data_IF_968763711349
#
_entry.id   IF_968763711349
#
_cell.length_a   1.000
_cell.length_b   1.000
_cell.length_c   1.000
_cell.angle_alpha   90.00
_cell.angle_beta   90.00
_cell.angle_gamma   90.00
#
_symmetry.space_group_name_H-M   'P 1'
#
loop_
_entity.id
_entity.type
_entity.pdbx_description
1 polymer ?
#
# COMPACT_ATOMS: atom_id res chain seq x y z
N UNK A 1 30.14 18.35 -23.91
CA UNK A 1 29.41 17.55 -24.72
C UNK A 1 28.64 18.19 -25.53
N UNK A 2 29.07 18.08 -27.11
CA UNK A 2 28.25 18.66 -28.21
C UNK A 2 26.70 17.95 -28.60
N UNK A 3 25.86 18.35 -27.96
CA UNK A 3 24.75 17.52 -28.38
C UNK A 3 23.90 17.63 -29.59
N UNK A 4 24.59 16.44 -30.42
CA UNK A 4 24.02 16.33 -31.70
C UNK A 4 22.80 17.01 -31.86
N UNK A 5 22.68 17.84 -33.25
CA UNK A 5 21.13 18.25 -33.44
C UNK A 5 20.01 17.08 -33.94
N UNK A 6 19.15 16.53 -32.87
CA UNK A 6 18.47 15.51 -33.18
C UNK A 6 17.06 15.89 -34.30
N UNK A 7 16.81 15.70 -35.17
CA UNK A 7 15.32 15.96 -35.64
C UNK A 7 14.43 15.51 -34.55
N UNK A 8 12.97 17.00 -34.50
CA UNK A 8 11.93 16.26 -33.82
C UNK A 8 11.06 14.53 -33.99
N UNK A 9 11.17 14.58 -35.26
CA UNK A 9 10.78 13.46 -35.44
C UNK A 9 11.46 11.68 -34.91
N UNK A 10 12.85 12.25 -35.13
CA UNK A 10 14.02 10.99 -34.70
C UNK A 10 13.85 11.11 -32.96
N UNK A 11 13.34 12.13 -32.51
CA UNK A 11 13.37 12.12 -30.98
C UNK A 11 12.39 11.60 -30.87
N UNK A 12 11.17 12.00 -31.38
CA UNK A 12 9.47 10.81 -30.90
C UNK A 12 9.41 9.53 -31.06
N UNK A 13 10.48 9.19 -32.45
CA UNK A 13 11.04 7.97 -32.56
C UNK A 13 11.70 7.20 -31.53
N UNK A 14 12.44 7.81 -30.88
CA UNK A 14 13.38 7.24 -29.52
C UNK A 14 12.66 7.48 -28.88
N UNK A 15 11.52 8.05 -28.40
CA UNK A 15 10.27 8.28 -27.26
C UNK A 15 9.66 6.93 -27.33
N UNK A 16 9.48 6.73 -28.65
CA UNK A 16 8.12 5.41 -28.84
C UNK A 16 8.82 4.10 -28.84
N UNK A 17 10.08 4.22 -28.63
CA UNK A 17 11.15 2.90 -28.73
C UNK A 17 11.33 2.75 -27.01
N UNK A 18 11.47 3.59 -26.71
CA UNK A 18 12.11 3.66 -24.81
C UNK A 18 10.72 3.63 -24.11
N UNK A 19 9.68 3.75 -24.55
CA UNK A 19 8.49 3.33 -23.99
C UNK A 19 7.52 2.14 -24.14
N UNK A 20 8.04 1.27 -25.45
CA UNK A 20 7.58 0.32 -26.24
C UNK A 20 6.38 0.71 -26.52
N UNK A 21 6.30 2.10 -26.95
CA UNK A 21 5.18 2.27 -28.03
C UNK A 21 4.85 2.07 -29.39
N UNK A 22 4.10 1.21 -29.80
CA UNK A 22 3.45 1.95 -30.92
C UNK A 22 3.07 3.00 -31.76
N UNK A 23 3.42 3.81 -32.94
CA UNK A 23 3.00 5.07 -33.16
C UNK A 23 1.17 5.16 -33.37
N UNK A 24 0.55 3.96 -33.46
CA UNK A 24 -1.05 3.73 -33.46
C UNK A 24 -1.68 3.60 -31.87
N UNK A 25 -0.81 3.61 -31.41
CA UNK A 25 -1.19 3.54 -29.68
C UNK A 25 -1.39 5.00 -29.23
N UNK A 26 -0.01 5.51 -29.81
CA UNK A 26 0.22 7.46 -29.04
C UNK A 26 -0.69 8.10 -29.75
N UNK A 27 -1.06 7.70 -31.16
CA UNK A 27 -2.07 8.41 -31.93
C UNK A 27 -3.88 8.08 -31.16
N UNK A 28 -3.98 7.24 -30.94
CA UNK A 28 -5.37 7.03 -29.99
C UNK A 28 -5.46 7.62 -29.04
N UNK A 29 -3.84 7.83 -28.03
CA UNK A 29 -4.02 8.30 -26.94
C UNK A 29 -4.26 9.73 -26.80
N UNK A 30 -3.54 10.80 -27.71
CA UNK A 30 -3.37 12.03 -27.92
C UNK A 30 -4.18 12.26 -28.62
N UNK A 31 -5.35 11.62 -29.40
CA UNK A 31 -6.59 12.17 -29.96
C UNK A 31 -5.93 12.38 -31.78
N UNK A 32 -4.54 12.19 -32.03
CA UNK A 32 -4.29 12.48 -33.18
C UNK A 32 -4.46 11.51 -34.26
N UNK A 33 -4.84 11.83 -35.62
CA UNK A 33 -4.80 11.02 -36.68
C UNK A 33 -3.38 10.15 -36.42
N UNK A 34 -3.30 8.55 -36.77
CA UNK A 34 -2.39 7.90 -36.70
C UNK A 34 -1.47 8.32 -38.25
N UNK A 35 -1.51 8.81 -39.44
CA UNK A 35 -1.25 9.38 -40.17
C UNK A 35 -0.47 10.64 -39.60
N UNK A 36 -1.49 11.84 -39.09
CA UNK A 36 -0.40 13.15 -38.57
C UNK A 36 0.81 12.58 -37.22
N UNK A 37 0.42 11.50 -36.94
CA UNK A 37 1.61 11.08 -35.79
C UNK A 37 2.54 10.57 -37.02
N UNK A 38 2.33 9.45 -37.78
CA UNK A 38 3.34 8.74 -38.65
C UNK A 38 4.50 9.82 -39.29
N UNK A 39 3.40 10.97 -39.90
CA UNK A 39 4.16 12.40 -40.51
C UNK A 39 5.62 12.67 -39.74
N UNK A 40 5.05 12.86 -38.49
CA UNK A 40 5.72 14.03 -37.37
C UNK A 40 6.89 12.63 -37.18
N UNK A 41 6.43 11.60 -36.72
CA UNK A 41 7.80 10.93 -36.76
C UNK A 41 8.74 10.51 -37.94
N UNK A 42 8.30 11.02 -39.07
CA UNK A 42 9.18 10.84 -40.65
C UNK A 42 10.03 12.07 -40.98
N UNK A 43 9.17 13.13 -39.76
CA UNK A 43 9.97 14.87 -40.23
C UNK A 43 9.23 15.41 -40.99
N UNK A 44 7.98 14.59 -41.78
CA UNK A 44 7.31 15.29 -42.49
C UNK A 44 6.63 16.53 -42.43
N UNK A 45 5.87 16.65 -40.94
CA UNK A 45 4.92 17.46 -40.30
C UNK A 45 5.80 18.25 -39.07
N UNK A 46 5.64 19.73 -38.89
CA UNK A 46 5.93 20.05 -37.61
C UNK A 46 5.42 20.07 -36.77
N UNK A 47 6.07 19.60 -35.59
CA UNK A 47 5.03 19.93 -34.33
C UNK A 47 4.95 21.04 -34.16
N UNK A 48 3.38 21.57 -34.53
CA UNK A 48 2.57 22.61 -33.91
C UNK A 48 2.11 22.88 -31.95
N UNK A 49 2.14 24.24 -31.68
CA UNK A 49 1.83 24.19 -30.23
C UNK A 49 0.90 23.25 -30.21
N UNK A 50 -0.86 22.87 -30.03
CA UNK A 50 -1.49 21.90 -30.12
C UNK A 50 -1.02 20.37 -29.75
N UNK A 51 0.13 19.86 -30.86
CA UNK A 51 0.80 19.07 -30.37
C UNK A 51 1.65 18.72 -29.93
N UNK A 52 2.23 19.90 -29.44
CA UNK A 52 3.39 19.70 -28.53
C UNK A 52 2.79 19.48 -27.00
N UNK A 53 1.54 20.59 -26.44
CA UNK A 53 0.86 20.50 -25.57
C UNK A 53 0.46 18.98 -25.21
N UNK A 54 -0.42 18.34 -26.52
CA UNK A 54 -0.30 16.95 -26.53
C UNK A 54 0.44 15.99 -25.91
N UNK A 55 1.47 15.94 -26.40
CA UNK A 55 2.86 15.07 -26.67
C UNK A 55 3.60 15.35 -24.92
N UNK A 56 3.44 16.79 -24.75
CA UNK A 56 3.99 16.98 -23.14
C UNK A 56 2.92 15.97 -22.09
N UNK A 57 1.52 16.26 -21.89
CA UNK A 57 0.84 15.77 -21.54
C UNK A 57 1.19 14.17 -21.28
N UNK A 58 1.28 13.45 -22.33
CA UNK A 58 1.48 12.26 -22.81
C UNK A 58 2.35 12.04 -22.16
N UNK A 59 3.88 12.28 -22.26
CA UNK A 59 4.88 11.92 -21.54
C UNK A 59 5.20 12.55 -20.48
N UNK A 60 4.46 13.54 -20.02
CA UNK A 60 4.61 13.44 -18.26
C UNK A 60 5.81 15.14 -18.78
N UNK A 61 5.88 15.64 -19.93
CA UNK A 61 7.00 16.64 -20.04
C UNK A 61 6.46 17.86 -20.07
N UNK A 62 7.50 18.79 -20.61
CA UNK A 62 7.30 19.93 -20.77
C UNK A 62 6.87 20.57 -22.30
N UNK A 63 5.54 21.17 -22.50
CA UNK A 63 6.02 21.56 -24.24
C UNK A 63 6.73 22.52 -25.03
N UNK A 64 7.41 23.53 -24.28
CA UNK A 64 7.96 24.39 -24.56
C UNK A 64 9.60 23.84 -25.07
N UNK A 65 9.28 22.30 -24.31
CA UNK A 65 10.87 20.84 -24.98
C UNK A 65 10.41 21.08 -26.00
N UNK A 66 9.28 20.73 -27.23
CA UNK A 66 9.24 19.99 -28.12
C UNK A 66 8.99 21.35 -29.14
N UNK A 67 8.79 22.59 -28.52
CA UNK A 67 9.02 23.56 -29.38
C UNK A 67 10.22 24.47 -30.05
N UNK A 68 10.63 24.30 -28.78
CA UNK A 68 12.60 24.77 -28.83
C UNK A 68 12.98 23.55 -29.97
N UNK A 69 12.39 22.27 -29.96
CA UNK A 69 13.70 21.31 -30.52
C UNK A 69 13.04 21.75 -32.13
N UNK A 70 11.81 22.05 -32.11
CA UNK A 70 11.39 22.14 -33.92
C UNK A 70 12.15 23.76 -34.31
N UNK A 71 12.17 24.59 -33.77
CA UNK A 71 12.74 25.72 -33.53
C UNK A 71 13.93 25.56 -33.95
N UNK A 72 15.00 25.06 -33.00
CA UNK A 72 16.20 24.83 -33.21
C UNK A 72 16.42 24.11 -34.69
N UNK A 73 15.82 22.90 -34.88
CA UNK A 73 15.71 22.44 -36.12
C UNK A 73 15.93 23.05 -37.23
N UNK A 74 14.55 24.12 -37.53
CA UNK A 74 14.19 24.93 -38.98
C UNK A 74 14.85 26.24 -38.73
N UNK A 75 15.19 26.50 -37.62
CA UNK A 75 16.58 27.25 -37.63
C UNK A 75 18.07 26.90 -38.42
N UNK A 76 18.02 25.76 -38.15
CA UNK A 76 19.45 24.97 -38.63
C UNK A 76 19.18 24.55 -40.35
N UNK A 77 18.11 24.25 -40.30
CA UNK A 77 17.85 24.08 -42.05
C UNK A 77 17.41 25.11 -42.72
N UNK A 78 17.16 26.32 -42.03
CA UNK A 78 17.32 27.72 -42.86
C UNK A 78 18.29 28.41 -42.77
N UNK A 79 19.13 27.88 -41.90
CA UNK A 79 21.00 28.46 -42.16
C UNK A 79 21.35 27.65 -43.24
N UNK A 80 20.54 26.63 -43.91
CA UNK A 80 21.60 25.91 -45.33
C UNK A 80 20.99 26.33 -46.45
N UNK A 81 19.55 27.47 -46.53
CA UNK A 81 19.59 28.24 -47.24
C UNK A 81 20.11 29.04 -48.25
N UNK A 82 20.71 28.89 -49.16
CA UNK A 82 22.11 29.84 -49.50
C UNK A 82 21.09 31.23 -50.12
N UNK A 83 20.01 31.09 -50.40
CA UNK A 83 19.13 32.55 -50.64
C UNK A 83 18.88 33.05 -49.72
N UNK A 84 18.12 32.55 -48.90
CA UNK A 84 17.80 33.13 -47.55
C UNK A 84 19.23 34.25 -46.75
N UNK A 85 20.35 33.15 -46.39
CA UNK A 85 21.44 33.68 -46.35
C UNK A 85 21.86 34.93 -46.30
N UNK A 86 21.56 35.17 -48.19
CA UNK A 86 22.38 36.06 -48.85
C UNK A 86 21.26 37.50 -48.54
N UNK A 87 20.21 36.82 -48.62
CA UNK A 87 19.41 38.16 -47.80
C UNK A 87 19.72 38.91 -46.63
N UNK A 88 19.75 37.95 -45.59
CA UNK A 88 20.10 38.04 -44.73
C UNK A 88 21.32 39.00 -44.23
N UNK A 89 22.37 39.20 -45.25
CA UNK A 89 23.42 39.73 -45.20
C UNK A 89 23.14 41.09 -45.76
N UNK A 90 21.75 41.31 -46.50
CA UNK A 90 21.95 42.52 -47.18
C UNK A 90 20.98 43.52 -46.39
N UNK A 91 20.24 42.50 -45.11
CA UNK A 91 19.46 43.33 -43.83
C UNK A 91 20.61 44.11 -43.42
N UNK A 92 20.28 45.66 -43.67
CA UNK A 92 21.25 46.47 -42.49
C UNK A 92 20.81 46.60 -40.59
N UNK A 93 21.76 46.78 -40.28
CA UNK A 93 21.49 46.84 -38.81
C UNK A 93 21.11 47.91 -38.64
N UNK A 94 20.38 48.15 -37.62
CA UNK A 94 20.24 49.33 -36.60
C UNK A 94 21.33 50.00 -35.84
N UNK A 95 21.91 51.06 -36.08
CA UNK A 95 22.88 51.53 -35.15
C UNK A 95 22.28 52.59 -33.96
N UNK A 96 22.52 52.05 -32.67
CA UNK A 96 22.38 52.83 -31.62
C UNK A 96 23.04 54.23 -31.43
N UNK A 97 21.67 55.06 -31.21
CA UNK A 97 22.79 56.85 -31.05
C UNK A 97 23.41 56.74 -30.10
N UNK A 98 24.55 57.54 -30.23
CA UNK A 98 25.74 58.01 -29.29
C UNK A 98 25.86 59.13 -28.78
N UNK A 99 25.20 58.90 -27.36
CA UNK A 99 25.39 60.10 -26.08
C UNK A 99 26.99 60.73 -25.60
N UNK A 100 27.66 61.74 -25.85
CA UNK A 100 28.24 62.38 -25.80
C UNK A 100 29.01 62.10 -24.38
N UNK A 101 30.13 62.20 -24.09
CA UNK A 101 31.01 61.88 -23.52
C UNK A 101 31.64 62.35 -21.73
N UNK A 102 31.03 62.89 -21.03
CA UNK A 102 30.83 63.32 -19.97
C UNK A 102 29.72 62.67 -18.80
N UNK A 103 28.31 62.55 -18.91
CA UNK A 103 27.13 61.58 -18.82
C UNK A 103 27.30 60.35 -18.09
N UNK A 104 28.43 59.70 -19.30
CA UNK A 104 28.63 58.13 -19.65
C UNK A 104 29.45 57.59 -18.01
N UNK A 105 30.30 58.09 -17.26
CA UNK A 105 30.61 57.51 -16.07
C UNK A 105 30.07 57.60 -15.49
N UNK A 106 28.93 58.40 -14.49
CA UNK A 106 28.25 58.69 -14.01
C UNK A 106 26.51 57.63 -14.25
N UNK A 107 25.93 57.49 -14.98
CA UNK A 107 25.16 56.60 -15.20
C UNK A 107 25.83 55.44 -15.79
N UNK A 108 26.88 54.98 -16.48
CA UNK A 108 27.61 53.25 -16.12
C UNK A 108 27.09 52.95 -14.79
N UNK A 109 27.91 53.93 -13.95
CA UNK A 109 28.33 53.11 -12.47
C UNK A 109 27.04 52.87 -11.49
N UNK A 110 25.88 53.63 -12.17
CA UNK A 110 24.69 53.79 -11.32
C UNK A 110 23.97 52.98 -12.34
N UNK A 111 24.35 52.20 -13.12
CA UNK A 111 23.85 51.32 -14.28
C UNK A 111 24.03 50.08 -13.55
N UNK A 112 25.28 50.01 -13.05
CA UNK A 112 26.34 48.70 -13.07
C UNK A 112 25.49 48.48 -11.26
N UNK A 113 24.88 49.52 -10.54
CA UNK A 113 24.97 49.17 -9.33
C UNK A 113 23.75 48.55 -9.68
N UNK A 114 22.55 49.18 -10.17
CA UNK A 114 21.38 48.94 -10.25
C UNK A 114 21.38 47.07 -10.72
N UNK A 115 22.38 47.17 -11.96
CA UNK A 115 22.56 45.83 -12.40
C UNK A 115 22.71 44.79 -11.47
N UNK A 116 24.22 45.00 -10.47
CA UNK A 116 24.22 44.01 -9.53
C UNK A 116 22.77 43.93 -8.52
N UNK A 117 22.27 45.27 -8.10
CA UNK A 117 21.48 44.49 -6.68
C UNK A 117 20.11 43.99 -7.63
N UNK A 118 19.91 43.88 -9.10
CA UNK A 118 18.87 43.37 -9.65
C UNK A 118 19.49 41.78 -10.03
N UNK A 119 21.26 41.52 -9.89
CA UNK A 119 21.18 40.48 -10.00
C UNK A 119 21.49 39.11 -8.42
N UNK A 120 21.66 40.23 -7.52
CA UNK A 120 21.31 40.00 -6.01
C UNK A 120 19.96 39.65 -5.99
N UNK A 121 19.06 40.28 -6.55
CA UNK A 121 17.73 40.15 -5.86
C UNK A 121 17.10 38.65 -6.68
N UNK A 122 17.90 38.61 -7.90
CA UNK A 122 17.07 37.13 -8.78
C UNK A 122 18.15 35.82 -8.39
N UNK A 123 19.39 36.17 -7.27
CA UNK A 123 19.74 35.06 -7.20
C UNK A 123 18.96 34.95 -6.15
N UNK A 124 18.86 35.63 -4.84
CA UNK A 124 17.63 35.21 -3.37
C UNK A 124 16.14 35.08 -4.18
N UNK A 125 15.66 35.12 -5.06
CA UNK A 125 14.35 34.71 -5.48
C UNK A 125 14.72 33.37 -6.05
N UNK A 126 15.82 33.02 -6.76
CA UNK A 126 16.03 31.62 -7.22
C UNK A 126 16.08 31.02 -5.82
N UNK A 127 16.78 30.91 -4.65
CA UNK A 127 17.09 30.32 -3.68
C UNK A 127 15.62 30.37 -2.95
N UNK A 128 14.58 31.24 -3.12
CA UNK A 128 13.83 30.87 -2.13
C UNK A 128 12.82 30.41 -3.17
N UNK A 129 13.30 30.14 -4.32
CA UNK A 129 11.97 29.26 -5.02
C UNK A 129 12.48 27.81 -5.08
N UNK A 130 13.57 27.41 -4.79
CA UNK A 130 14.20 26.25 -4.64
C UNK A 130 13.93 25.87 -3.06
N UNK A 131 14.00 26.45 -2.43
CA UNK A 131 13.40 26.19 -0.92
C UNK A 131 12.41 26.06 -0.74
N UNK A 132 10.98 26.49 -1.27
CA UNK A 132 9.61 26.73 -1.87
C UNK A 132 9.75 25.06 -2.60
N UNK A 133 9.92 25.23 -3.23
CA UNK A 133 10.21 23.50 -3.88
C UNK A 133 10.55 21.92 -2.95
N UNK A 134 11.23 22.40 -2.41
CA UNK A 134 11.40 21.35 -1.08
C UNK A 134 10.77 21.14 -0.53
N UNK A 135 10.17 22.56 0.42
CA UNK A 135 8.72 22.07 1.21
C UNK A 135 7.78 21.77 0.67
N UNK A 136 7.42 22.19 -0.55
CA UNK A 136 6.03 21.19 -1.44
C UNK A 136 6.47 20.06 -0.75
N UNK A 137 7.46 19.21 -1.70
CA UNK A 137 7.97 17.97 -1.53
C UNK A 137 7.63 17.66 -0.64
N UNK A 138 7.98 17.66 0.79
CA UNK A 138 7.94 17.12 1.94
C UNK A 138 6.54 17.59 2.40
N UNK A 139 5.75 18.43 2.18
CA UNK A 139 4.22 18.18 2.21
C UNK A 139 3.63 17.57 1.37
N UNK A 140 3.90 17.15 0.61
CA UNK A 140 3.07 16.08 -0.45
C UNK A 140 3.74 14.51 0.45
N UNK A 141 4.76 14.43 0.86
CA UNK A 141 5.09 13.10 1.17
C UNK A 141 4.37 13.23 2.56
N UNK A 142 4.11 14.16 3.77
CA UNK A 142 3.23 14.16 4.72
C UNK A 142 1.76 13.83 4.24
N UNK A 143 1.58 14.21 3.48
CA UNK A 143 -0.19 14.05 2.74
C UNK A 143 -0.02 12.51 2.50
N UNK A 144 0.86 11.78 1.66
CA UNK A 144 0.71 10.43 1.50
C UNK A 144 1.28 9.41 2.73
N UNK A 145 1.89 9.79 3.76
CA UNK A 145 2.12 9.64 4.90
C UNK A 145 0.77 9.57 5.86
N UNK A 146 -0.06 10.40 5.64
CA UNK A 146 -1.13 10.82 6.34
C UNK A 146 -2.37 9.95 5.87
N UNK A 147 -2.31 9.61 4.36
CA UNK A 147 -3.68 8.88 3.80
C UNK A 147 -3.48 7.50 4.32
N UNK A 148 -2.10 6.81 4.44
CA UNK A 148 -1.49 5.70 4.46
C UNK A 148 -2.13 5.25 6.11
N UNK A 149 -1.89 6.27 6.72
CA UNK A 149 -1.87 6.25 8.37
C UNK A 149 -3.56 6.27 8.11
N UNK A 150 -4.08 7.18 7.82
CA UNK A 150 -5.71 7.04 7.90
C UNK A 150 -6.24 5.56 7.65
N UNK A 151 -5.72 5.07 6.34
CA UNK A 151 -5.99 3.82 5.91
C UNK A 151 -6.06 2.44 7.06
N UNK A 152 -4.50 2.66 7.48
CA UNK A 152 -4.35 2.00 8.77
C UNK A 152 -5.22 1.54 9.89
N UNK A 153 -5.76 2.66 10.66
CA UNK A 153 -6.54 3.42 11.36
C UNK A 153 -8.10 2.92 11.05
N UNK A 154 -8.11 2.80 9.85
CA UNK A 154 -9.80 2.18 9.65
C UNK A 154 -9.68 0.53 9.90
N UNK A 155 -8.61 0.10 9.26
CA UNK A 155 -8.27 -1.14 9.54
C UNK A 155 -8.32 -1.60 10.93
N UNK A 156 -7.14 -1.28 11.62
CA UNK A 156 -7.10 -1.00 12.93
C UNK A 156 -8.67 -1.20 14.13
N UNK A 157 -9.31 -0.50 13.20
CA UNK A 157 -11.16 0.05 14.05
C UNK A 157 -11.77 -1.40 13.38
N UNK A 158 -11.91 -2.04 12.35
CA UNK A 158 -12.12 -2.89 11.49
C UNK A 158 -11.88 -4.32 12.49
N UNK A 159 -10.47 -4.46 12.85
CA UNK A 159 -9.79 -4.99 13.22
C UNK A 159 -10.47 -5.76 15.07
N UNK A 160 -10.66 -4.22 15.57
CA UNK A 160 -10.89 -4.22 17.16
C UNK A 160 -12.59 -5.19 16.70
N UNK A 161 -13.06 -4.76 16.04
CA UNK A 161 -14.84 -4.99 16.05
C UNK A 161 -15.17 -6.43 15.61
N UNK A 162 -14.25 -6.59 15.07
CA UNK A 162 -14.15 -8.38 15.03
C UNK A 162 -13.45 -8.98 15.94
N UNK A 163 -12.05 -8.43 16.56
CA UNK A 163 -12.25 -9.11 17.57
C UNK A 163 -12.91 -8.78 18.90
N UNK A 164 -13.57 -8.18 18.91
CA UNK A 164 -15.04 -7.64 19.92
C UNK A 164 -15.90 -9.13 19.84
N UNK A 165 -16.37 -9.04 18.13
CA UNK A 165 -16.96 -10.19 17.97
C UNK A 165 -16.64 -11.87 18.27
N UNK A 166 -15.49 -11.92 18.44
CA UNK A 166 -14.67 -12.91 18.47
C UNK A 166 -14.36 -13.35 20.17
N UNK A 167 -14.66 -12.29 20.92
CA UNK A 167 -14.42 -12.39 21.96
C UNK A 167 -15.93 -12.64 22.86
N UNK A 168 -16.74 -12.05 22.26
CA UNK A 168 -18.39 -12.53 22.60
C UNK A 168 -18.74 -13.55 22.19
N UNK A 169 -18.65 -14.10 21.16
CA UNK A 169 -18.69 -15.35 20.60
C UNK A 169 -17.90 -16.49 21.70
N UNK A 170 -16.43 -16.56 22.01
CA UNK A 170 -15.84 -17.21 22.97
C UNK A 170 -16.75 -17.11 24.51
N UNK A 171 -16.95 -15.88 24.63
CA UNK A 171 -17.52 -15.85 26.54
C UNK A 171 -19.09 -17.02 26.14
N UNK A 172 -19.85 -16.63 24.91
CA UNK A 172 -20.90 -17.56 24.76
C UNK A 172 -20.85 -18.74 25.34
N UNK A 173 -19.36 -19.70 24.57
CA UNK A 173 -19.38 -20.82 24.29
C UNK A 173 -18.49 -21.34 25.40
N UNK A 174 -18.05 -20.27 26.36
CA UNK A 174 -17.30 -20.11 27.58
C UNK A 174 -18.85 -21.21 28.45
N UNK A 175 -19.49 -20.15 28.73
CA UNK A 175 -21.17 -20.18 29.24
C UNK A 175 -21.92 -21.71 28.96
N UNK A 176 -21.88 -22.20 27.50
CA UNK A 176 -22.77 -23.34 26.92
C UNK A 176 -21.71 -24.56 27.74
N UNK A 177 -20.19 -24.41 27.73
CA UNK A 177 -19.64 -25.52 28.10
C UNK A 177 -19.53 -26.06 29.45
N UNK A 178 -19.52 -24.58 30.28
CA UNK A 178 -19.80 -24.91 32.20
C UNK A 178 -20.93 -25.30 32.09
N UNK A 179 -22.18 -25.08 31.56
CA UNK A 179 -23.70 -25.57 31.60
C UNK A 179 -23.35 -27.12 31.52
N UNK A 180 -23.27 -27.70 29.90
CA UNK A 180 -22.43 -28.93 29.42
C UNK A 180 -21.92 -29.83 30.58
N UNK A 181 -20.59 -29.30 31.49
CA UNK A 181 -20.47 -29.23 32.94
C UNK A 181 -20.64 -29.63 34.17
N UNK A 182 -21.61 -29.18 34.36
CA UNK A 182 -22.36 -28.79 34.96
C UNK A 182 -23.70 -29.83 34.88
N UNK A 183 -24.10 -30.26 33.93
CA UNK A 183 -24.88 -31.29 34.00
C UNK A 183 -24.25 -32.54 34.04
N UNK A 184 -22.80 -32.89 33.22
CA UNK A 184 -22.54 -34.21 33.79
C UNK A 184 -22.07 -33.74 35.51
N UNK A 185 -21.43 -32.93 36.06
CA UNK A 185 -21.29 -32.77 37.31
C UNK A 185 -22.49 -33.36 37.99
N UNK A 186 -23.38 -33.30 37.38
CA UNK A 186 -25.29 -33.69 37.98
C UNK A 186 -25.76 -35.13 38.15
N UNK A 187 -25.41 -35.04 36.65
CA UNK A 187 -25.24 -36.86 36.47
C UNK A 187 -23.96 -37.57 37.68
N UNK A 188 -22.95 -37.24 37.70
CA UNK A 188 -21.81 -38.11 38.54
C UNK A 188 -22.75 -37.97 40.18
N UNK A 189 -23.02 -36.54 40.31
CA UNK A 189 -23.60 -37.42 42.07
C UNK A 189 -24.64 -37.60 41.91
N UNK A 190 -25.96 -38.14 41.16
CA UNK A 190 -27.12 -38.82 40.64
C UNK A 190 -26.08 -40.49 40.58
N UNK A 191 -24.96 -40.60 40.17
CA UNK A 191 -24.65 -42.25 40.01
C UNK A 191 -23.96 -42.36 41.29
N UNK A 192 -23.32 -41.31 42.20
CA UNK A 192 -22.65 -41.49 43.21
C UNK A 192 -23.79 -41.65 44.06
N UNK A 193 -24.75 -41.10 44.16
CA UNK A 193 -25.84 -41.51 44.97
C UNK A 193 -26.63 -42.91 45.42
N UNK A 194 -26.64 -43.26 43.53
CA UNK A 194 -26.52 -44.94 43.65
C UNK A 194 -26.00 -45.96 44.16
N UNK A 195 -24.76 -45.25 44.54
CA UNK A 195 -23.65 -46.47 44.57
C UNK A 195 -23.14 -45.90 46.12
N UNK A 196 -23.86 -45.20 46.65
CA UNK A 196 -23.19 -44.84 48.76
C UNK A 196 -24.85 -44.37 49.42
N UNK A 197 -25.56 -43.83 48.47
CA UNK A 197 -26.69 -43.17 49.51
C UNK A 197 -27.57 -44.77 50.25
N UNK A 198 -27.68 -45.20 50.95
CA UNK A 198 -28.37 -45.80 51.77
C UNK A 198 -30.00 -46.06 51.44
N UNK A 199 -30.44 -44.91 50.51
CA UNK A 199 -31.85 -45.15 50.57
C UNK A 199 -32.01 -44.91 48.86
N UNK A 200 -30.89 -45.14 48.49
CA UNK A 200 -31.31 -45.29 46.59
C UNK A 200 -29.58 -46.26 46.59
N UNK A 201 -29.20 -47.45 47.33
CA UNK A 201 -27.99 -47.89 46.94
C UNK A 201 -28.66 -49.30 46.48
N UNK A 202 -28.04 -49.37 45.02
CA UNK A 202 -28.12 -50.62 44.54
C UNK A 202 -27.32 -51.95 45.36
N UNK A 203 -27.73 -52.99 45.56
CA UNK A 203 -27.12 -53.91 46.06
C UNK A 203 -26.73 -55.12 44.65
N UNK A 204 -25.57 -55.84 45.22
CA UNK A 204 -25.66 -57.03 44.21
C UNK A 204 -24.67 -56.48 42.96
N UNK A 205 -24.45 -55.52 42.89
CA UNK A 205 -23.37 -55.08 41.69
C UNK A 205 -22.27 -55.83 41.73
N UNK A 206 -21.88 -56.88 40.79
CA UNK A 206 -20.64 -57.62 40.17
C UNK A 206 -19.65 -56.23 39.96
N UNK A 207 -18.49 -56.79 40.47
CA UNK A 207 -17.25 -55.72 40.67
C UNK A 207 -16.98 -55.05 39.09
N UNK A 208 -17.10 -55.50 38.16
CA UNK A 208 -16.72 -54.56 36.92
C UNK A 208 -18.25 -53.63 36.74
N UNK A 209 -19.62 -54.43 37.04
CA UNK A 209 -20.36 -53.19 36.83
C UNK A 209 -20.32 -52.15 38.21
N UNK A 210 -19.46 -51.84 39.20
CA UNK A 210 -19.46 -51.32 40.47
C UNK A 210 -18.13 -50.48 40.05
N UNK A 211 -17.07 -50.78 38.92
CA UNK A 211 -16.06 -50.21 38.51
C UNK A 211 -16.69 -49.17 37.47
N UNK A 212 -17.43 -49.71 36.27
CA UNK A 212 -18.10 -48.70 35.34
C UNK A 212 -18.84 -47.37 36.11
N UNK A 213 -19.18 -48.01 37.01
CA UNK A 213 -20.47 -46.65 37.82
C UNK A 213 -19.08 -45.48 38.54
N UNK A 214 -18.51 -46.30 38.85
CA UNK A 214 -17.45 -45.42 39.70
C UNK A 214 -16.46 -44.66 38.77
N UNK A 215 -16.15 -45.23 37.32
CA UNK A 215 -15.93 -44.12 36.34
C UNK A 215 -16.20 -43.04 36.22
N UNK A 216 -17.57 -43.00 35.92
CA UNK A 216 -17.95 -41.94 35.58
C UNK A 216 -17.75 -40.22 36.00
N UNK A 217 -17.78 -40.48 37.99
CA UNK A 217 -17.49 -38.90 38.66
C UNK A 217 -15.89 -39.09 38.25
N UNK A 218 -15.20 -39.89 38.12
CA UNK A 218 -13.62 -40.06 37.91
C UNK A 218 -13.53 -38.86 36.92
N UNK A 219 -14.37 -39.52 35.60
CA UNK A 219 -13.98 -39.25 34.39
C UNK A 219 -14.56 -37.75 34.29
N UNK A 220 -15.58 -37.37 34.97
CA UNK A 220 -16.12 -36.16 35.07
C UNK A 220 -15.32 -35.01 35.30
N UNK A 221 -14.67 -35.43 36.87
CA UNK A 221 -13.78 -34.78 37.35
C UNK A 221 -12.07 -34.27 36.82
N UNK A 222 -11.65 -35.29 35.94
CA UNK A 222 -10.77 -35.22 35.14
C UNK A 222 -10.78 -34.49 34.08
N UNK A 223 -11.80 -34.18 33.22
CA UNK A 223 -12.26 -33.91 32.15
C UNK A 223 -12.33 -32.45 32.64
N UNK A 224 -13.45 -31.98 33.93
CA UNK A 224 -13.50 -30.58 34.70
C UNK A 224 -11.94 -29.86 34.98
N UNK A 225 -10.92 -30.87 35.22
CA UNK A 225 -10.18 -30.31 35.53
C UNK A 225 -8.74 -29.72 34.49
N UNK A 226 -9.16 -30.20 33.25
CA UNK A 226 -8.33 -30.36 32.17
C UNK A 226 -9.10 -29.01 31.45
N UNK A 227 -10.49 -29.16 31.57
CA UNK A 227 -10.70 -27.63 31.06
C UNK A 227 -10.63 -26.49 32.18
N UNK A 228 -10.05 -26.37 32.74
CA UNK A 228 -10.14 -25.76 34.34
C UNK A 228 -11.00 -24.90 34.94
N UNK A 229 -12.17 -25.89 34.85
CA UNK A 229 -13.34 -25.93 35.80
C UNK A 229 -13.44 -26.44 37.06
N UNK A 230 -12.51 -25.54 38.01
CA UNK A 230 -11.94 -26.21 39.23
C UNK A 230 -13.19 -26.51 40.09
N UNK A 231 -14.20 -25.11 40.37
CA UNK A 231 -15.15 -25.55 41.14
C UNK A 231 -15.99 -26.94 40.76
N UNK A 232 -16.43 -27.04 39.80
CA UNK A 232 -17.01 -28.17 39.46
C UNK A 232 -16.54 -29.60 39.88
N UNK A 233 -15.29 -29.25 39.38
CA UNK A 233 -14.37 -30.25 39.65
C UNK A 233 -13.79 -31.13 41.21
N UNK A 234 -14.05 -29.73 41.98
CA UNK A 234 -13.92 -30.12 43.27
C UNK A 234 -15.56 -30.19 44.17
N UNK A 235 -16.43 -29.51 43.10
CA UNK A 235 -17.81 -30.33 44.00
C UNK A 235 -18.55 -31.09 43.90
N UNK A 236 -17.85 -31.95 42.41
CA UNK A 236 -18.16 -33.27 42.24
C UNK A 236 -17.44 -34.23 43.37
N UNK A 237 -16.42 -33.96 43.56
CA UNK A 237 -14.97 -34.67 44.66
C UNK A 237 -15.60 -34.27 45.97
N UNK A 238 -16.09 -33.02 46.54
CA UNK A 238 -16.39 -33.34 47.90
C UNK A 238 -17.81 -33.78 48.22
N UNK A 239 -18.61 -34.54 47.08
CA UNK A 239 -19.60 -35.30 48.03
C UNK A 239 -19.57 -36.28 48.40
N UNK A 240 -18.74 -37.52 47.38
CA UNK A 240 -18.53 -38.55 47.94
C UNK A 240 -16.94 -39.39 47.41
N UNK A 241 -16.53 -40.09 48.22
CA UNK A 241 -15.25 -40.85 47.67
C UNK A 241 -14.80 -41.08 46.33
N UNK A 242 -14.04 -40.31 46.00
CA UNK A 242 -13.55 -40.75 44.32
C UNK A 242 -12.12 -41.61 44.61
N UNK A 243 -12.31 -43.14 43.69
CA UNK A 243 -11.28 -44.45 44.22
C UNK A 243 -10.17 -43.68 42.84
N UNK A 244 -8.77 -43.62 43.68
CA UNK A 244 -7.75 -43.65 42.69
C UNK A 244 -7.35 -44.86 41.61
N UNK A 245 -7.70 -45.51 41.88
CA UNK A 245 -7.41 -46.88 41.27
C UNK A 245 -8.01 -46.86 40.01
N UNK A 246 -8.85 -46.10 39.35
CA UNK A 246 -9.85 -46.55 38.47
C UNK A 246 -9.37 -45.46 37.07
N UNK A 247 -7.84 -45.03 37.46
CA UNK A 247 -7.69 -44.20 36.03
C UNK A 247 -7.77 -44.77 34.57
N UNK A 248 -7.33 -46.21 34.68
CA UNK A 248 -6.89 -47.05 33.88
C UNK A 248 -8.10 -47.46 33.20
N UNK A 249 -9.20 -47.60 32.98
CA UNK A 249 -10.43 -47.74 32.90
C UNK A 249 -10.67 -46.35 32.05
N UNK A 250 -10.65 -45.05 32.74
CA UNK A 250 -10.80 -44.19 32.70
C UNK A 250 -9.69 -43.39 30.83
N UNK A 251 -9.03 -44.04 30.98
CA UNK A 251 -7.54 -44.04 29.61
C UNK A 251 -8.26 -44.80 28.54
N UNK A 252 -8.96 -46.18 28.83
CA UNK A 252 -9.39 -46.98 28.08
C UNK A 252 -11.07 -46.69 27.27
N UNK A 253 -11.63 -45.40 28.03
CA UNK A 253 -12.80 -44.99 27.68
C UNK A 253 -12.26 -43.94 26.74
N UNK A 254 -11.30 -43.15 27.12
CA UNK A 254 -11.53 -42.01 26.22
C UNK A 254 -10.88 -41.81 25.07
N UNK A 255 -11.67 -41.34 24.24
CA UNK A 255 -11.42 -41.33 22.15
C UNK A 255 -9.94 -40.87 22.32
N UNK A 256 -9.74 -42.18 21.66
CA UNK A 256 -8.04 -41.61 21.38
C UNK A 256 -8.11 -40.78 20.30
N UNK A 257 -7.59 -39.61 19.94
CA UNK A 257 -7.03 -38.51 18.68
C UNK A 257 -6.94 -38.86 17.66
N UNK A 258 -7.81 -38.80 16.59
CA UNK A 258 -7.99 -39.41 15.13
C UNK A 258 -6.62 -38.40 14.42
N UNK A 259 -5.44 -38.88 14.25
CA UNK A 259 -4.51 -38.20 13.33
C UNK A 259 -5.00 -37.83 12.36
N UNK A 260 -5.42 -36.40 12.69
CA UNK A 260 -5.59 -35.40 11.49
C UNK A 260 -4.41 -35.86 10.04
N UNK A 261 -5.26 -35.70 9.30
CA UNK A 261 -4.18 -35.64 7.95
C UNK A 261 -4.04 -34.33 7.94
N UNK A 262 -2.66 -33.64 8.45
CA UNK A 262 -2.34 -31.97 7.57
C UNK A 262 -2.88 -31.99 6.58
N UNK A 263 -3.60 -31.15 6.35
CA UNK A 263 -4.06 -29.98 5.51
C UNK A 263 -2.79 -29.37 5.16
N UNK A 264 -2.12 -29.47 4.63
CA UNK A 264 -1.04 -28.12 4.21
C UNK A 264 -1.72 -26.94 3.98
N UNK A 265 -1.76 -26.14 4.88
CA UNK A 265 -1.44 -24.57 4.39
C UNK A 265 -0.28 -24.41 3.88
N UNK A 266 -0.01 -23.89 2.65
CA UNK A 266 1.28 -23.20 2.13
C UNK A 266 0.60 -21.57 2.30
N UNK A 267 1.04 -20.60 2.78
CA UNK A 267 0.81 -19.32 2.71
C UNK A 267 1.83 -18.77 3.17
#
# INVERSE_FOLDING_TARGET
MAQTLQSPGSYLAGMLEKYKLNPFKLSKDIHLSQSAVRLIVIGKTKITVPVAMRLAQYFNTNPEYFLTMQMRWDLSEAAKDKELAKLIKSIPRVQKPTAGGKEKAAAEKKAAEANAAASEAIATANALKSEAASEIKKAQSLYYQQTNLNALYRQAVSDRDRFKVMADKAAEMEAVMKGAYSNVGSMAKAINAILYDPALIIEGLTPPQERLLKAIPNYAVTWAKKAGLTEIAEDIEKHYEISPGIQKHIDELTPKPKRNKSYGHSL
#
